data_IF_724874622956
#
_entry.id   IF_724874622956
#
_cell.length_a   1.000
_cell.length_b   1.000
_cell.length_c   1.000
_cell.angle_alpha   90.00
_cell.angle_beta   90.00
_cell.angle_gamma   90.00
#
_symmetry.space_group_name_H-M   'P 1'
#
loop_
_entity.id
_entity.type
_entity.pdbx_description
1 polymer ?
#
# COMPACT_ATOMS: atom_id res chain seq x y z
N UNK A 1 -10.62 1.08 9.04
CA UNK A 1 -10.91 1.20 7.85
C UNK A 1 -11.33 2.71 6.97
N UNK A 2 -10.83 3.17 6.03
CA UNK A 2 -10.44 4.85 5.89
C UNK A 2 -11.98 4.91 5.55
N UNK A 3 -12.91 4.23 5.02
CA UNK A 3 -14.47 4.89 5.12
C UNK A 3 -14.98 5.17 6.41
N UNK A 4 -14.89 4.68 7.23
CA UNK A 4 -15.33 5.02 8.81
C UNK A 4 -14.83 6.84 8.86
N UNK A 5 -13.54 7.33 8.55
CA UNK A 5 -12.99 8.74 8.37
C UNK A 5 -13.64 9.43 7.68
N UNK A 6 -14.25 8.85 6.48
CA UNK A 6 -15.43 9.95 5.72
C UNK A 6 -14.52 9.93 4.21
N UNK A 7 -13.55 8.62 4.13
CA UNK A 7 -13.74 8.55 2.38
C UNK A 7 -14.16 7.21 1.44
N UNK A 8 -14.33 7.33 0.33
CA UNK A 8 -14.56 6.77 -0.28
C UNK A 8 -13.60 5.83 -0.95
N UNK A 9 -13.81 4.37 -0.32
CA UNK A 9 -12.82 3.52 0.16
C UNK A 9 -13.14 1.72 -0.83
N UNK A 10 -12.09 1.83 -1.76
CA UNK A 10 -12.20 1.08 -2.75
C UNK A 10 -10.75 -0.05 -2.91
N UNK A 11 -11.72 -1.39 -2.48
CA UNK A 11 -10.57 -2.50 -2.51
C UNK A 11 -10.82 -3.20 -3.99
N UNK A 12 -9.31 -3.82 -4.37
CA UNK A 12 -9.30 -4.93 -5.71
C UNK A 12 -8.61 -6.41 -4.77
N UNK A 13 -9.48 -7.21 -5.37
CA UNK A 13 -8.76 -8.64 -5.19
C UNK A 13 -9.30 -9.57 -5.79
N UNK A 14 -8.28 -10.26 -6.25
CA UNK A 14 -8.21 -11.50 -7.48
C UNK A 14 -9.39 -12.56 -6.80
N UNK A 15 -9.42 -12.83 -5.70
CA UNK A 15 -10.17 -14.11 -5.13
C UNK A 15 -11.41 -13.60 -5.03
N UNK A 16 -13.15 -13.46 -5.55
CA UNK A 16 -14.10 -13.92 -5.49
C UNK A 16 -14.65 -14.39 -3.92
N UNK A 17 -13.82 -15.13 -3.42
CA UNK A 17 -14.28 -15.94 -2.06
C UNK A 17 -13.81 -14.48 -0.89
N UNK A 18 -12.62 -13.80 -1.55
CA UNK A 18 -12.03 -12.70 -0.37
C UNK A 18 -12.79 -11.84 -0.70
N UNK A 19 -13.09 -11.16 -1.79
CA UNK A 19 -14.42 -9.96 -1.89
C UNK A 19 -15.44 -10.11 -0.94
N UNK A 20 -16.20 -11.50 -1.22
CA UNK A 20 -17.08 -11.61 -0.23
C UNK A 20 -16.97 -11.26 1.13
N UNK A 21 -16.12 -11.79 1.32
CA UNK A 21 -15.86 -11.61 2.98
C UNK A 21 -15.02 -10.50 2.91
N UNK A 22 -14.65 -10.01 2.54
CA UNK A 22 -14.41 -8.03 2.84
C UNK A 22 -15.69 -6.94 3.42
N UNK A 23 -16.42 -7.99 1.95
CA UNK A 23 -18.06 -6.80 2.32
C UNK A 23 -18.72 -7.05 2.84
N UNK A 24 -18.89 -8.52 3.70
CA UNK A 24 -19.07 -9.13 4.69
C UNK A 24 -18.75 -8.14 6.47
N UNK A 25 -17.65 -8.46 6.25
CA UNK A 25 -16.34 -7.91 7.53
C UNK A 25 -17.48 -6.47 6.89
N UNK A 26 -16.47 -5.52 6.31
CA UNK A 26 -16.78 -3.99 5.78
C UNK A 26 -18.69 -3.71 6.42
N UNK A 27 -19.48 -4.56 5.86
CA UNK A 27 -21.11 -4.36 6.22
C UNK A 27 -20.88 -4.64 7.45
N UNK A 28 -20.54 -5.37 8.31
CA UNK A 28 -20.54 -5.21 10.32
C UNK A 28 -19.94 -4.20 10.55
N UNK A 29 -18.48 -3.71 10.15
CA UNK A 29 -17.58 -2.20 10.74
C UNK A 29 -18.47 -1.58 10.63
N UNK A 30 -19.50 -1.14 9.28
CA UNK A 30 -20.06 0.11 8.97
C UNK A 30 -21.07 0.17 10.08
N UNK A 31 -22.01 -0.72 10.26
CA UNK A 31 -22.99 -1.24 11.36
C UNK A 31 -23.04 -0.53 12.69
N UNK A 32 -21.38 -1.62 13.22
CA UNK A 32 -21.22 -1.30 14.45
C UNK A 32 -19.52 -1.25 14.25
N UNK A 33 -19.26 0.18 13.97
CA UNK A 33 -17.97 0.44 14.35
C UNK A 33 -16.88 0.10 15.56
N UNK A 34 -15.95 -1.21 15.10
CA UNK A 34 -15.10 -1.65 16.38
C UNK A 34 -14.19 -0.50 16.85
N UNK A 35 -13.55 -0.80 18.07
CA UNK A 35 -12.72 0.77 18.47
C UNK A 35 -11.25 0.53 17.66
N UNK A 36 -10.80 -0.52 17.44
CA UNK A 36 -9.50 -0.68 16.45
C UNK A 36 -9.79 0.17 15.29
N UNK A 37 -10.64 0.78 14.88
CA UNK A 37 -10.46 1.95 13.04
C UNK A 37 -10.53 2.75 14.14
N UNK A 38 -10.26 3.36 15.04
CA UNK A 38 -10.03 4.77 15.68
C UNK A 38 -8.65 5.00 16.32
N UNK A 39 -8.17 5.92 16.47
CA UNK A 39 -6.90 6.35 17.06
C UNK A 39 -7.42 6.78 18.29
N UNK A 40 -6.38 7.60 19.58
CA UNK A 40 -7.00 7.49 20.83
C UNK A 40 -7.16 9.11 20.88
N UNK A 41 -7.43 10.02 19.56
CA UNK A 41 -8.35 10.72 19.14
C UNK A 41 -9.48 10.72 19.20
N UNK A 42 -10.19 11.93 19.85
CA UNK A 42 -11.82 12.21 19.60
C UNK A 42 -12.15 11.66 18.04
N UNK A 43 -13.29 10.84 18.08
CA UNK A 43 -14.03 10.44 17.16
C UNK A 43 -14.56 11.39 16.28
N UNK A 44 -14.31 12.28 14.88
CA UNK A 44 -14.68 13.15 14.26
C UNK A 44 -16.26 12.52 14.04
N UNK A 45 -17.24 13.09 14.09
CA UNK A 45 -18.85 12.50 13.89
C UNK A 45 -18.81 12.49 12.37
N UNK A 46 -17.60 11.79 11.99
CA UNK A 46 -18.03 12.09 9.76
C UNK A 46 -19.45 11.17 9.74
N UNK A 47 -19.81 11.07 8.46
CA UNK A 47 -20.68 10.31 8.00
C UNK A 47 -19.69 9.13 7.06
N UNK A 48 -19.52 7.90 7.48
CA UNK A 48 -18.88 7.11 6.73
C UNK A 48 -18.83 7.53 5.21
N UNK A 49 -17.99 7.19 4.34
CA UNK A 49 -17.32 7.01 3.15
C UNK A 49 -18.07 5.98 2.62
N UNK A 50 -18.43 5.80 1.13
CA UNK A 50 -18.50 4.32 0.47
C UNK A 50 -17.82 3.61 0.52
N UNK A 51 -17.97 2.26 0.74
CA UNK A 51 -17.45 1.07 1.00
C UNK A 51 -17.39 0.08 -0.28
N UNK A 52 -16.43 0.24 -1.64
CA UNK A 52 -16.45 -1.35 -2.60
C UNK A 52 -15.06 -1.93 -3.16
N UNK A 53 -15.85 -3.02 -2.89
CA UNK A 53 -14.59 -3.99 -3.63
C UNK A 53 -15.25 -4.52 -4.93
N UNK A 54 -14.35 -5.15 -5.72
CA UNK A 54 -13.63 -5.59 -7.63
C UNK A 54 -13.13 -6.73 -6.73
N UNK A 55 -13.59 -7.61 -7.77
CA UNK A 55 -12.91 -8.53 -8.00
C UNK A 55 -12.53 -8.52 -9.47
N UNK A 56 -10.85 -9.18 -9.42
CA UNK A 56 -9.72 -8.52 -10.66
C UNK A 56 -8.32 -8.55 -10.50
N UNK A 57 -7.39 -8.90 -11.58
CA UNK A 57 -6.13 -8.93 -11.64
C UNK A 57 -5.40 -6.94 -11.22
N UNK A 58 -4.66 -6.73 -10.40
CA UNK A 58 -4.24 -5.76 -10.24
C UNK A 58 -3.59 -5.45 -11.31
N UNK A 59 -2.50 -6.84 -11.95
CA UNK A 59 -1.82 -5.68 -13.38
C UNK A 59 -2.52 -5.62 -14.50
N UNK A 60 -4.00 -6.00 -14.28
CA UNK A 60 -5.12 -5.70 -15.67
C UNK A 60 -5.59 -4.45 -15.23
N UNK A 61 -6.27 -3.85 -16.20
CA UNK A 61 -6.44 -2.19 -16.85
C UNK A 61 -8.07 -2.56 -16.63
N UNK A 62 -8.33 -4.21 -16.63
CA UNK A 62 -9.84 -4.06 -16.92
C UNK A 62 -10.63 -5.26 -15.79
N UNK A 63 -10.66 -4.27 -14.76
CA UNK A 63 -11.33 -4.63 -13.85
C UNK A 63 -13.07 -4.26 -14.00
N UNK A 64 -13.80 -5.18 -13.34
CA UNK A 64 -15.58 -4.88 -13.20
C UNK A 64 -15.35 -3.81 -12.20
N UNK A 65 -15.42 -2.73 -13.17
CA UNK A 65 -15.71 -1.11 -12.10
C UNK A 65 -16.82 -1.42 -12.15
N UNK A 66 -17.57 -0.71 -10.50
CA UNK A 66 -18.73 -0.28 -9.97
C UNK A 66 -18.50 0.70 -8.94
N UNK A 67 -18.98 1.24 -7.96
CA UNK A 67 -19.27 2.36 -7.29
C UNK A 67 -19.23 3.70 -7.78
N UNK A 68 -19.33 3.59 -8.91
CA UNK A 68 -19.12 5.16 -9.58
C UNK A 68 -17.96 5.42 -10.05
N UNK A 69 -16.92 4.31 -10.49
CA UNK A 69 -15.33 4.73 -10.88
C UNK A 69 -15.88 3.88 -12.39
N UNK A 70 -14.27 4.01 -12.84
CA UNK A 70 -14.30 3.15 -14.46
C UNK A 70 -12.41 3.66 -14.41
N UNK A 71 -12.39 3.32 -15.34
CA UNK A 71 -11.08 3.09 -15.95
C UNK A 71 -9.71 3.82 -15.79
N UNK A 72 -10.69 5.39 -15.90
CA UNK A 72 -9.88 6.78 -15.91
C UNK A 72 -9.68 6.88 -14.76
N UNK A 73 -10.66 6.55 -13.54
CA UNK A 73 -10.83 6.72 -12.16
C UNK A 73 -9.36 6.79 -11.29
N UNK A 74 -8.76 8.00 -10.87
CA UNK A 74 -7.62 8.06 -10.17
C UNK A 74 -8.14 8.52 -9.02
N UNK A 75 -6.91 7.34 -8.03
CA UNK A 75 -7.44 7.84 -6.39
C UNK A 75 -6.42 8.99 -5.26
N UNK A 76 -6.78 9.74 -4.35
CA UNK A 76 -6.73 11.06 -3.86
C UNK A 76 -5.53 10.02 -3.01
N UNK A 77 -5.75 8.91 -2.21
CA UNK A 77 -5.10 8.16 -1.42
C UNK A 77 -4.79 6.86 -2.04
N UNK A 78 -3.81 5.97 -1.81
CA UNK A 78 -3.58 4.37 -1.70
C UNK A 78 -3.05 4.06 -0.57
N UNK A 79 -3.18 3.19 -0.02
CA UNK A 79 -3.07 2.35 1.25
C UNK A 79 -2.25 0.50 0.65
N UNK A 80 -0.71 0.62 0.64
CA UNK A 80 -0.22 -0.96 0.56
C UNK A 80 -0.10 -1.20 2.19
N UNK A 81 -0.03 -2.36 2.13
CA UNK A 81 -0.12 -3.17 3.25
C UNK A 81 0.08 -4.77 3.03
N UNK A 82 1.17 -5.84 2.97
CA UNK A 82 0.86 -6.98 3.26
C UNK A 82 0.74 -7.20 1.44
N UNK A 83 0.79 -6.53 0.53
CA UNK A 83 0.33 -6.60 -0.64
C UNK A 83 1.67 -7.01 -1.73
N UNK A 84 2.53 -6.00 -2.04
CA UNK A 84 3.77 -5.63 -2.33
C UNK A 84 4.58 -6.83 -2.25
N UNK A 85 4.76 -7.43 -0.94
CA UNK A 85 5.46 -8.04 -0.32
C UNK A 85 4.85 -10.08 -1.17
N UNK A 86 3.73 -10.21 -1.28
CA UNK A 86 3.26 -11.39 -1.96
C UNK A 86 3.48 -11.32 -3.11
N UNK A 87 3.54 -10.50 -3.93
CA UNK A 87 4.43 -10.44 -5.03
C UNK A 87 5.43 -11.05 -5.44
N UNK A 88 5.78 -11.49 -6.57
CA UNK A 88 6.87 -12.49 -7.24
C UNK A 88 8.35 -11.05 -7.14
N UNK A 89 9.07 -11.13 -6.99
CA UNK A 89 10.28 -9.87 -7.26
C UNK A 89 9.93 -9.07 -8.97
N UNK A 90 10.27 -10.35 -10.04
CA UNK A 90 9.69 -9.85 -11.12
C UNK A 90 8.56 -8.88 -11.81
N UNK A 91 7.44 -8.93 -10.73
CA UNK A 91 6.64 -8.31 -11.05
C UNK A 91 6.48 -6.87 -10.16
N UNK A 92 7.71 -6.26 -9.20
CA UNK A 92 7.82 -5.25 -8.78
C UNK A 92 7.85 -4.15 -9.55
N UNK A 93 8.23 -3.97 -10.91
CA UNK A 93 8.06 -2.93 -11.74
C UNK A 93 7.04 -2.67 -11.98
N UNK A 94 6.44 -3.56 -12.52
CA UNK A 94 4.63 -4.10 -12.56
C UNK A 94 3.56 -2.93 -11.65
N UNK A 95 4.25 -3.32 -10.21
CA UNK A 95 3.27 -2.59 -8.82
C UNK A 95 3.72 -1.46 -9.01
N UNK A 96 4.75 -0.70 -9.15
CA UNK A 96 5.27 0.94 -9.35
C UNK A 96 4.24 1.25 -10.23
N UNK A 97 4.53 0.63 -10.90
CA UNK A 97 3.87 1.63 -12.62
C UNK A 97 2.42 1.36 -12.26
N UNK A 98 1.77 0.52 -11.37
CA UNK A 98 0.19 0.06 -11.94
C UNK A 98 -0.19 1.54 -10.86
N UNK A 99 0.81 1.38 -8.94
CA UNK A 99 0.65 2.08 -8.25
C UNK A 99 0.19 4.22 -8.88
N UNK A 100 1.91 3.99 -9.95
CA UNK A 100 1.93 5.46 -10.12
C UNK A 100 0.04 5.75 -11.30
N UNK A 101 -0.04 4.59 -11.92
CA UNK A 101 -1.17 4.83 -12.93
C UNK A 101 -3.03 5.06 -11.97
N UNK A 102 -2.57 4.76 -11.46
CA UNK A 102 -3.83 4.46 -10.23
C UNK A 102 -3.80 5.56 -9.49
N UNK A 103 -2.83 6.33 -9.22
CA UNK A 103 -2.22 7.37 -8.23
C UNK A 103 -2.72 9.18 -9.12
N UNK A 104 -3.41 9.84 -8.78
CA UNK A 104 -3.41 11.32 -9.12
C UNK A 104 -2.31 11.81 -8.90
N UNK A 105 -1.59 12.94 -10.21
CA UNK A 105 -0.76 13.88 -9.68
C UNK A 105 -0.58 14.01 -8.72
N UNK A 106 0.10 14.38 -7.22
CA UNK A 106 -0.42 15.08 -6.00
C UNK A 106 -0.95 13.60 -5.36
N UNK A 107 -1.05 12.95 -5.72
CA UNK A 107 -1.83 12.23 -4.46
C UNK A 107 -0.95 11.48 -3.95
N UNK A 108 -1.25 10.47 -2.81
CA UNK A 108 -0.37 9.71 -2.09
C UNK A 108 -0.13 7.96 -1.59
N UNK A 109 0.34 7.52 -2.01
CA UNK A 109 1.18 6.55 -1.39
C UNK A 109 1.12 6.28 -0.45
N UNK A 110 0.58 5.84 0.93
CA UNK A 110 0.85 5.41 2.06
C UNK A 110 1.68 3.52 1.93
N UNK A 111 2.65 3.06 2.36
CA UNK A 111 2.96 1.77 2.59
C UNK A 111 3.59 1.89 4.18
N UNK A 112 2.61 0.49 4.84
CA UNK A 112 3.04 -0.30 5.56
C UNK A 112 4.30 -1.17 5.15
N UNK A 113 5.77 -0.55 5.32
CA UNK A 113 6.72 -1.47 5.05
C UNK A 113 6.61 -3.22 5.83
N UNK A 114 6.26 -3.92 5.23
CA UNK A 114 6.59 -5.50 6.11
C UNK A 114 6.45 -6.48 5.08
N UNK A 115 7.90 -7.47 5.19
CA UNK A 115 8.51 -7.37 5.92
C UNK A 115 10.30 -6.66 5.98
N UNK A 116 10.05 -6.12 6.68
CA UNK A 116 12.19 -5.53 6.79
C UNK A 116 13.13 -6.37 7.50
N UNK A 117 12.59 -7.19 7.85
CA UNK A 117 13.65 -8.09 8.78
C UNK A 117 14.13 -9.27 8.09
N UNK A 118 13.39 -9.82 7.16
CA UNK A 118 13.43 -10.89 6.04
C UNK A 118 14.45 -10.24 5.14
N UNK A 119 15.55 -11.00 5.14
CA UNK A 119 16.57 -10.90 4.10
C UNK A 119 15.25 -11.19 2.41
N UNK A 120 15.42 -9.89 1.61
CA UNK A 120 15.09 -9.96 0.09
C UNK A 120 15.50 -11.18 -0.83
N UNK A 121 16.34 -11.60 -0.87
CA UNK A 121 17.34 -12.54 -1.73
C UNK A 121 16.53 -14.03 -0.96
N UNK A 122 15.72 -14.22 0.53
CA UNK A 122 15.07 -15.56 0.69
C UNK A 122 13.60 -15.97 0.10
N UNK A 123 13.24 -16.90 -0.14
CA UNK A 123 12.00 -17.08 -0.98
C UNK A 123 10.51 -16.19 -0.11
N UNK A 124 9.54 -16.05 -0.85
CA UNK A 124 8.28 -15.81 -0.42
C UNK A 124 7.28 -16.72 -0.98
N UNK A 125 6.04 -15.99 -0.51
CA UNK A 125 5.41 -15.09 0.37
C UNK A 125 5.19 -15.37 1.55
N UNK A 126 6.03 -14.28 2.03
CA UNK A 126 5.81 -13.00 2.48
C UNK A 126 7.57 -12.48 1.62
N UNK A 127 7.58 -12.21 0.45
CA UNK A 127 9.39 -11.30 0.07
C UNK A 127 9.34 -11.05 1.25
N UNK A 128 11.17 -10.03 1.32
CA UNK A 128 11.98 -9.44 2.18
C UNK A 128 11.60 -7.95 1.64
N UNK A 129 11.36 -6.99 2.10
CA UNK A 129 10.98 -5.79 1.45
C UNK A 129 12.14 -4.41 1.79
N UNK A 130 13.24 -5.16 2.37
CA UNK A 130 14.14 -3.78 2.65
C UNK A 130 15.09 -3.54 1.96
N UNK A 131 14.89 -2.01 1.62
CA UNK A 131 14.91 -0.75 0.79
C UNK A 131 14.37 -1.01 -0.32
N UNK A 132 13.47 -1.96 -0.45
CA UNK A 132 12.70 -2.43 -2.31
C UNK A 132 11.41 -1.03 -2.20
N UNK A 133 11.18 -0.46 -1.48
CA UNK A 133 10.10 0.74 -1.98
C UNK A 133 10.70 2.21 -2.03
N UNK A 134 11.75 2.32 -1.82
CA UNK A 134 12.81 3.38 -1.81
C UNK A 134 13.37 3.17 -3.44
N UNK A 135 13.94 2.28 -3.83
CA UNK A 135 14.20 1.42 -4.93
C UNK A 135 13.03 1.61 -5.53
N UNK A 136 12.11 1.21 -5.97
CA UNK A 136 11.06 1.30 -6.99
C UNK A 136 10.45 2.86 -6.91
N UNK A 137 10.28 3.03 -6.44
CA UNK A 137 9.01 4.42 -5.96
C UNK A 137 9.76 5.72 -5.99
N UNK A 138 10.98 6.08 -5.48
CA UNK A 138 11.76 7.23 -5.56
C UNK A 138 13.16 7.04 -7.28
N UNK A 139 13.77 5.76 -6.44
CA UNK A 139 14.92 5.70 -7.55
C UNK A 139 14.42 5.00 -8.91
N UNK A 140 13.02 4.58 -9.54
CA UNK A 140 12.89 4.22 -10.21
C UNK A 140 13.29 3.10 -11.15
N UNK A 141 13.73 1.75 -9.70
CA UNK A 141 14.92 0.77 -10.75
C UNK A 141 13.51 -0.11 -10.30
N UNK A 142 14.02 -1.19 -10.52
CA UNK A 142 13.23 -3.23 -10.15
C UNK A 142 12.64 -3.44 -9.15
N UNK A 143 13.63 -2.88 -7.77
CA UNK A 143 13.22 -3.52 -6.57
C UNK A 143 14.04 -4.46 -6.07
N UNK A 144 15.20 -4.98 -6.70
CA UNK A 144 16.55 -5.82 -6.60
C UNK A 144 17.60 -4.48 -5.91
N UNK A 145 17.75 -5.34 -4.56
CA UNK A 145 18.36 -4.89 -3.37
C UNK A 145 19.79 -5.85 -3.69
N UNK A 146 20.76 -4.75 -4.00
CA UNK A 146 22.26 -5.93 -4.26
C UNK A 146 23.13 -5.80 -2.74
N UNK A 147 23.51 -4.52 -2.32
CA UNK A 147 24.33 -3.56 -1.09
C UNK A 147 23.51 -3.56 0.08
N UNK A 148 23.93 -2.91 1.10
CA UNK A 148 23.81 -2.61 2.16
C UNK A 148 22.26 -1.65 2.53
N UNK A 149 21.09 -1.79 2.98
CA UNK A 149 20.04 -0.59 3.49
C UNK A 149 20.60 0.03 4.82
N UNK A 150 20.53 1.13 4.30
CA UNK A 150 20.56 2.17 5.82
C UNK A 150 19.27 2.06 6.90
N UNK A 151 19.51 2.85 7.68
CA UNK A 151 18.38 3.20 8.67
C UNK A 151 17.29 3.77 8.02
N UNK A 152 17.66 4.77 7.16
CA UNK A 152 16.26 5.31 6.17
C UNK A 152 15.51 4.73 5.27
N UNK A 153 15.91 3.19 4.78
CA UNK A 153 15.38 2.83 4.00
C UNK A 153 15.82 2.68 2.68
N UNK A 154 17.25 3.08 2.40
CA UNK A 154 17.54 3.37 1.29
C UNK A 154 19.17 2.08 0.70
N UNK A 155 19.07 1.84 0.26
CA UNK A 155 20.57 1.25 -0.31
C UNK A 155 21.38 2.18 -0.56
N UNK A 156 22.78 1.82 0.45
CA UNK A 156 23.87 2.69 -0.25
C UNK A 156 24.45 2.75 -1.29
N UNK A 157 24.47 3.74 -1.89
CA UNK A 157 24.89 3.77 -3.51
C UNK A 157 25.49 4.90 -3.91
N UNK A 158 26.89 4.64 -4.36
CA UNK A 158 27.64 6.30 -4.61
C UNK A 158 27.06 7.27 -5.72
N UNK A 159 25.59 6.53 -6.24
CA UNK A 159 25.02 7.81 -7.45
C UNK A 159 23.75 6.99 -6.64
N UNK A 160 22.81 7.76 -6.70
CA UNK A 160 21.22 7.70 -6.60
C UNK A 160 20.56 8.90 -7.42
N UNK A 161 19.34 7.83 -8.24
CA UNK A 161 18.51 8.67 -9.35
C UNK A 161 17.70 8.54 -9.02
N UNK A 162 17.13 9.86 -8.19
CA UNK A 162 15.77 10.22 -7.86
C UNK A 162 14.37 10.38 -8.90
N UNK A 163 14.29 9.39 -10.32
CA UNK A 163 13.84 9.27 -10.67
C UNK A 163 12.46 8.81 -11.22
N UNK A 164 12.20 7.88 -10.43
CA UNK A 164 10.81 7.46 -10.27
C UNK A 164 9.51 8.52 -9.53
N UNK A 165 8.35 7.39 -10.25
CA UNK A 165 7.19 8.49 -9.91
C UNK A 165 6.88 8.89 -8.58
N UNK A 166 7.47 8.68 -7.69
CA UNK A 166 7.30 9.31 -6.52
C UNK A 166 8.40 9.79 -5.78
N UNK A 167 7.76 10.55 -5.07
CA UNK A 167 8.95 11.28 -3.75
C UNK A 167 8.42 10.82 -2.53
N UNK A 168 9.11 10.20 -1.45
CA UNK A 168 8.88 10.15 -0.07
C UNK A 168 8.81 11.79 0.49
N UNK A 169 7.77 11.28 1.38
CA UNK A 169 7.53 12.90 2.00
C UNK A 169 7.38 12.41 3.78
N UNK A 170 7.12 10.96 3.60
CA UNK A 170 7.71 10.58 5.39
C UNK A 170 8.06 9.32 5.29
N UNK A 171 8.85 8.70 6.41
CA UNK A 171 9.42 7.70 6.43
C UNK A 171 9.44 7.51 8.23
N UNK A 172 8.51 6.88 9.23
CA UNK A 172 8.59 7.03 10.63
C UNK A 172 8.55 5.35 10.61
N UNK A 173 8.72 4.70 11.77
CA UNK A 173 8.45 3.71 13.05
C UNK A 173 6.64 4.15 13.78
N UNK A 174 6.26 2.80 13.19
CA UNK A 174 4.70 3.71 13.86
C UNK A 174 4.68 2.91 15.39
N UNK A 175 3.89 3.76 15.85
CA UNK A 175 3.76 3.89 16.95
C UNK A 175 3.20 2.43 17.50
N UNK A 176 1.89 2.09 16.58
CA UNK A 176 1.34 0.30 17.07
C UNK A 176 2.04 0.15 15.10
N UNK A 177 2.19 -1.42 15.56
CA UNK A 177 2.09 -2.24 14.30
C UNK A 177 1.80 -3.85 14.69
N UNK A 178 1.69 -4.60 13.96
CA UNK A 178 1.37 -6.06 14.55
C UNK A 178 2.65 -7.17 15.00
N UNK A 179 2.20 -7.96 15.74
CA UNK A 179 3.55 -8.48 16.79
C UNK A 179 4.49 -8.95 15.72
N UNK A 180 4.07 -9.32 14.69
CA UNK A 180 4.89 -10.72 13.84
C UNK A 180 6.20 -9.51 13.40
N UNK A 181 6.01 -8.22 13.28
CA UNK A 181 7.03 -7.49 12.89
C UNK A 181 7.19 -6.06 13.44
N UNK A 182 6.42 -6.15 15.06
CA UNK A 182 6.61 -5.14 15.96
C UNK A 182 7.70 -4.79 16.17
N UNK A 183 8.36 -3.40 15.65
CA UNK A 183 9.75 -2.81 16.44
C UNK A 183 10.35 -2.93 14.84
N UNK A 184 10.20 -3.39 13.60
CA UNK A 184 10.97 -3.69 12.35
C UNK A 184 10.18 -2.76 11.61
N UNK A 185 8.58 -2.87 11.11
CA UNK A 185 8.21 -2.09 10.32
C UNK A 185 8.27 -0.71 10.36
N UNK A 186 7.96 0.03 9.25
CA UNK A 186 8.09 1.10 8.71
C UNK A 186 6.71 1.65 8.31
N UNK A 187 6.25 3.11 8.49
CA UNK A 187 5.14 3.68 7.57
C UNK A 187 6.09 4.77 6.72
N UNK A 188 6.19 4.83 5.35
CA UNK A 188 6.76 5.31 4.33
C UNK A 188 5.09 6.29 4.16
N UNK A 189 5.36 7.69 3.32
CA UNK A 189 4.17 8.03 2.44
C UNK A 189 4.85 8.65 1.45
N UNK A 190 4.17 8.38 0.24
CA UNK A 190 5.33 9.03 -1.07
C UNK A 190 4.10 9.77 -1.54
N UNK A 191 4.15 11.04 -2.05
CA UNK A 191 4.18 11.78 -3.32
C UNK A 191 3.73 11.53 -4.83
N UNK A 192 2.71 11.16 -5.43
CA UNK A 192 2.89 10.92 -7.01
C UNK A 192 3.39 12.18 -7.94
N UNK A 193 4.45 12.41 -8.70
CA UNK A 193 5.04 13.61 -8.97
C UNK A 193 3.80 14.00 -10.43
#
# INVERSE_FOLDING_TARGET
MLALHGFDAYGLEISDTAVKEAEKYASAELAKPSAYHFGSEQRSSRTPGLVTFFQGDFFSSQWEFKGGIDENTKFDVIYDYTFLCALHPEQRRQWSASMARVTKPGGLLVCLEFPLYKDPKLPGPPWGLKGVHWNLLAEGGDGIITGEVGEGGKERKVASSEVGDFRRVLYVKPARSYEVAKGTDMVSVYVHK
#
